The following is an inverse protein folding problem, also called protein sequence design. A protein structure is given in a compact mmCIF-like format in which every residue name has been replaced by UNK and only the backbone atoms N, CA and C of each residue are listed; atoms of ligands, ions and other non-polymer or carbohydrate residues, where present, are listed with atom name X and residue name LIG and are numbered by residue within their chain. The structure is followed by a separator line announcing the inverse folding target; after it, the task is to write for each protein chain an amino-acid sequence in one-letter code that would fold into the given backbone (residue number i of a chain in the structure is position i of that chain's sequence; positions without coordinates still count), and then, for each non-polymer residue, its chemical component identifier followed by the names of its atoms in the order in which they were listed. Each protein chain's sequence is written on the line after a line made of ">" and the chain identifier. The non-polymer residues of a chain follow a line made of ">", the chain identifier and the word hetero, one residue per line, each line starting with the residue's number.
data_IF_604609095264
#
_entry.id   IF_604609095264
#
_cell.length_a   1.000
_cell.length_b   1.000
_cell.length_c   1.000
_cell.angle_alpha   90.00
_cell.angle_beta   90.00
_cell.angle_gamma   90.00
#
_symmetry.space_group_name_H-M   'P 1'
#
loop_
_entity.id
_entity.type
_entity.pdbx_description
1 polymer ?
#
# COMPACT_ATOMS: atom_id res chain seq x y z
N UNK A 1 -10.98 -49.77 -5.35
CA UNK A 1 -9.71 -49.84 -6.64
C UNK A 1 -8.76 -48.60 -6.19
N UNK A 2 -9.21 -47.62 -6.13
CA UNK A 2 -8.66 -46.19 -5.79
C UNK A 2 -7.03 -46.67 -4.64
N UNK A 3 -7.77 -47.19 -3.36
CA UNK A 3 -6.93 -47.65 -2.24
C UNK A 3 -5.75 -48.40 -2.44
N UNK A 4 -6.71 -49.71 -3.31
CA UNK A 4 -5.40 -50.45 -3.56
C UNK A 4 -4.03 -50.15 -4.30
N UNK A 5 -4.47 -48.67 -5.47
CA UNK A 5 -3.12 -48.20 -6.03
C UNK A 5 -2.44 -47.33 -4.96
N UNK A 6 -3.31 -47.12 -3.95
CA UNK A 6 -2.57 -45.81 -2.89
C UNK A 6 -1.61 -46.54 -2.03
N UNK A 7 -1.84 -48.08 -1.95
CA UNK A 7 -1.01 -48.86 -1.13
C UNK A 7 -0.04 -49.41 -2.18
N UNK A 8 -0.23 -49.49 -2.78
CA UNK A 8 0.62 -49.99 -4.11
C UNK A 8 1.96 -48.86 -4.16
N UNK A 9 1.61 -47.52 -3.88
CA UNK A 9 2.68 -46.03 -3.99
C UNK A 9 3.77 -46.28 -3.21
N UNK A 10 3.20 -46.93 -1.49
CA UNK A 10 4.00 -46.55 -0.87
C UNK A 10 5.25 -47.33 -0.83
N UNK A 11 5.11 -48.69 -0.89
CA UNK A 11 6.49 -49.06 -1.57
C UNK A 11 7.48 -49.05 -2.87
N UNK A 12 6.68 -47.78 -3.92
CA UNK A 12 7.27 -47.20 -5.00
C UNK A 12 7.71 -45.87 -4.28
N UNK A 13 7.49 -45.24 -3.48
CA UNK A 13 8.06 -44.57 -2.83
C UNK A 13 9.34 -44.30 -1.77
N UNK A 14 8.88 -45.43 -1.20
CA UNK A 14 10.15 -46.05 -0.17
C UNK A 14 11.11 -46.49 -0.82
N UNK A 15 11.27 -46.96 -2.14
CA UNK A 15 12.34 -47.15 -3.09
C UNK A 15 12.88 -46.20 -3.23
N UNK A 16 12.30 -44.89 -3.84
CA UNK A 16 13.03 -43.91 -4.35
C UNK A 16 13.73 -43.32 -3.28
N UNK A 17 13.14 -43.19 -1.86
CA UNK A 17 14.00 -42.46 -1.28
C UNK A 17 15.31 -42.95 -0.29
N UNK A 18 15.14 -44.39 -0.99
CA UNK A 18 16.72 -45.28 -0.63
C UNK A 18 17.17 -45.37 -2.04
N UNK A 19 17.11 -44.16 -3.30
CA UNK A 19 17.78 -44.19 -4.14
C UNK A 19 18.04 -45.94 -4.87
N UNK A 20 17.20 -46.78 -5.11
CA UNK A 20 16.82 -47.80 -5.77
C UNK A 20 15.52 -47.83 -7.18
N UNK A 21 15.88 -48.17 -7.99
CA UNK A 21 14.58 -48.26 -8.80
C UNK A 21 13.31 -48.87 -8.38
N UNK A 22 12.09 -48.37 -8.64
CA UNK A 22 10.83 -48.43 -8.26
C UNK A 22 10.12 -49.37 -8.86
N UNK A 23 10.60 -49.50 -10.27
CA UNK A 23 9.72 -50.23 -11.59
C UNK A 23 8.78 -51.64 -11.24
N UNK A 24 9.76 -52.60 -10.14
CA UNK A 24 9.50 -53.97 -9.44
C UNK A 24 7.96 -53.78 -8.67
N UNK A 25 8.21 -52.80 -7.95
CA UNK A 25 7.32 -52.14 -6.95
C UNK A 25 5.65 -51.92 -7.41
N UNK A 26 5.83 -51.17 -8.66
CA UNK A 26 5.08 -50.47 -9.55
C UNK A 26 3.52 -51.24 -9.77
N UNK A 27 2.22 -50.59 -9.12
CA UNK A 27 0.93 -51.04 -8.95
C UNK A 27 0.83 -51.77 -10.41
N UNK A 28 0.33 -52.74 -9.86
CA UNK A 28 -0.34 -53.61 -11.08
C UNK A 28 -0.57 -53.43 -12.25
N UNK A 29 -1.67 -52.59 -12.08
CA UNK A 29 -2.44 -52.19 -13.12
C UNK A 29 -1.71 -51.01 -14.21
N UNK A 30 -0.36 -50.93 -14.31
CA UNK A 30 0.64 -49.70 -14.93
C UNK A 30 1.71 -50.11 -15.06
N UNK A 31 1.65 -51.70 -14.93
CA UNK A 31 3.18 -52.16 -15.68
C UNK A 31 3.21 -52.32 -16.90
N UNK A 32 2.19 -52.66 -17.03
CA UNK A 32 1.73 -52.62 -19.03
C UNK A 32 2.15 -50.84 -19.57
N UNK A 33 1.68 -50.01 -19.03
CA UNK A 33 2.05 -49.07 -19.54
C UNK A 33 3.66 -48.11 -19.16
N UNK A 34 4.87 -48.95 -18.41
CA UNK A 34 5.93 -48.27 -18.39
C UNK A 34 6.65 -48.65 -19.34
N UNK A 35 6.26 -49.77 -19.81
CA UNK A 35 7.30 -50.10 -21.02
C UNK A 35 8.61 -50.82 -20.62
N UNK A 36 9.68 -51.41 -21.48
CA UNK A 36 10.27 -52.26 -21.47
C UNK A 36 11.95 -51.83 -21.26
N UNK A 37 12.14 -50.65 -21.58
CA UNK A 37 13.28 -49.73 -21.30
C UNK A 37 13.41 -49.47 -19.72
N UNK A 38 14.57 -49.96 -18.80
CA UNK A 38 14.72 -49.45 -17.54
C UNK A 38 14.60 -47.81 -17.45
N UNK A 39 14.76 -46.69 -17.71
CA UNK A 39 15.14 -45.36 -17.53
C UNK A 39 13.90 -44.89 -18.12
N UNK A 40 12.83 -45.29 -19.27
CA UNK A 40 11.82 -44.86 -19.43
C UNK A 40 10.64 -45.24 -18.49
N UNK A 41 10.87 -46.57 -17.76
CA UNK A 41 9.78 -46.74 -17.24
C UNK A 41 10.03 -46.04 -15.67
N UNK A 42 11.09 -46.03 -15.84
CA UNK A 42 11.04 -44.97 -13.59
C UNK A 42 11.17 -43.94 -13.93
N UNK A 43 11.15 -43.26 -15.22
CA UNK A 43 10.18 -42.22 -15.58
C UNK A 43 8.65 -42.11 -16.10
N UNK A 44 8.49 -42.84 -16.34
CA UNK A 44 6.97 -42.85 -16.88
C UNK A 44 5.65 -43.71 -15.07
N UNK A 45 6.80 -44.44 -14.51
CA UNK A 45 6.45 -44.60 -13.08
C UNK A 45 6.24 -43.35 -12.38
N UNK A 46 7.19 -42.30 -12.43
CA UNK A 46 7.33 -41.30 -11.65
C UNK A 46 6.60 -40.15 -12.27
N UNK A 47 5.89 -39.79 -13.34
CA UNK A 47 4.76 -39.27 -13.65
C UNK A 47 3.49 -39.65 -13.73
N UNK A 48 3.03 -41.47 -13.75
CA UNK A 48 2.24 -41.58 -13.40
C UNK A 48 1.77 -41.63 -11.75
N UNK A 49 2.67 -41.85 -11.37
CA UNK A 49 2.54 -41.59 -9.73
C UNK A 49 2.41 -40.04 -9.11
N UNK A 50 2.96 -39.11 -9.83
CA UNK A 50 2.61 -38.01 -9.33
C UNK A 50 1.64 -37.07 -9.56
N UNK A 51 0.65 -38.10 -10.84
CA UNK A 51 -0.68 -37.38 -11.34
C UNK A 51 -1.59 -38.24 -10.61
N UNK A 52 -1.35 -39.10 -10.01
CA UNK A 52 -2.40 -40.00 -9.35
C UNK A 52 -2.40 -39.48 -8.21
N UNK A 53 -1.67 -39.01 -7.13
CA UNK A 53 -1.45 -37.93 -6.26
C UNK A 53 -1.84 -36.78 -6.54
N UNK A 54 -1.71 -36.18 -7.63
CA UNK A 54 -2.00 -35.07 -7.50
C UNK A 54 -3.96 -35.15 -8.32
N UNK A 55 -4.40 -36.45 -8.35
CA UNK A 55 -5.68 -36.18 -8.58
C UNK A 55 -6.18 -37.07 -6.93
N UNK A 56 -5.23 -37.12 -6.37
CA UNK A 56 -6.11 -37.76 -5.00
C UNK A 56 -5.78 -36.65 -3.83
N UNK A 57 -5.34 -35.70 -4.09
CA UNK A 57 -5.07 -34.67 -3.22
C UNK A 57 -6.20 -33.69 -3.51
N UNK A 58 -6.76 -33.63 -4.24
CA UNK A 58 -8.39 -32.68 -4.13
C UNK A 58 -9.06 -33.28 -3.09
N UNK A 59 -9.05 -32.62 -2.08
CA UNK A 59 -9.47 -32.33 -0.52
C UNK A 59 -11.33 -32.68 -1.30
N UNK A 60 -11.87 -33.66 -0.80
CA UNK A 60 -13.50 -33.42 -0.49
C UNK A 60 -13.77 -32.40 0.67
N UNK A 61 -14.74 -31.54 -0.62
CA UNK A 61 -15.06 -29.96 0.46
C UNK A 61 -15.89 -30.62 1.42
N UNK A 62 -15.26 -30.08 2.54
CA UNK A 62 -15.65 -30.57 4.43
C UNK A 62 -17.16 -29.98 3.86
N UNK A 63 -18.34 -30.81 3.89
CA UNK A 63 -20.16 -30.34 4.25
C UNK A 63 -20.41 -29.95 3.02
N UNK A 64 -21.76 -29.44 3.21
CA UNK A 64 -22.89 -29.21 2.07
C UNK A 64 -22.10 -27.39 1.31
N UNK A 65 -21.09 -27.74 0.32
CA UNK A 65 -21.31 -26.20 -0.42
C UNK A 65 -22.08 -25.83 -0.66
N UNK A 66 -22.72 -24.97 -0.39
CA UNK A 66 -23.71 -23.99 -0.98
C UNK A 66 -22.99 -22.87 -1.83
N UNK A 67 -23.46 -23.05 -3.21
CA UNK A 67 -23.05 -22.11 -4.22
C UNK A 67 -23.51 -20.47 -3.93
N UNK A 68 -22.29 -19.68 -3.79
CA UNK A 68 -22.28 -18.66 -3.55
C UNK A 68 -23.55 -17.40 -4.50
N UNK A 69 -24.05 -16.88 -4.00
CA UNK A 69 -25.05 -16.15 -4.77
C UNK A 69 -24.44 -15.49 -6.04
N UNK A 70 -25.76 -15.02 -6.98
CA UNK A 70 -25.03 -14.47 -8.15
C UNK A 70 -23.98 -13.46 -7.99
N UNK A 71 -22.70 -13.24 -8.63
CA UNK A 71 -22.06 -11.94 -8.28
C UNK A 71 -22.75 -11.13 -8.80
N UNK A 72 -22.96 -9.78 -8.11
CA UNK A 72 -23.67 -8.38 -8.31
C UNK A 72 -22.67 -7.77 -9.57
N UNK A 73 -24.19 -7.51 -10.69
CA UNK A 73 -23.74 -6.97 -11.51
C UNK A 73 -23.16 -5.12 -11.03
N UNK A 74 -21.77 -4.71 -11.73
CA UNK A 74 -21.20 -3.30 -11.06
C UNK A 74 -21.97 -2.34 -12.22
N UNK A 75 -21.89 -0.96 -11.59
CA UNK A 75 -22.66 0.20 -12.55
C UNK A 75 -22.35 -0.06 -13.77
N UNK A 76 -20.51 -0.17 -14.13
CA UNK A 76 -19.74 0.33 -15.20
C UNK A 76 -19.45 -1.45 -15.77
N UNK A 77 -19.52 -1.01 -17.20
CA UNK A 77 -18.96 -2.55 -17.89
C UNK A 77 -17.87 -2.92 -17.69
N UNK A 78 -17.53 -4.82 -17.95
CA UNK A 78 -15.90 -5.12 -17.58
C UNK A 78 -15.74 -4.59 -18.65
N UNK A 79 -14.23 -4.06 -18.66
CA UNK A 79 -12.74 -4.41 -19.98
C UNK A 79 -13.67 -5.36 -21.48
N UNK A 80 -13.49 -5.03 -22.13
CA UNK A 80 -13.47 -5.30 -23.50
C UNK A 80 -12.25 -6.67 -23.72
N UNK A 81 -13.14 -7.66 -24.22
CA UNK A 81 -11.98 -9.11 -24.18
C UNK A 81 -10.69 -9.02 -24.79
N UNK A 82 -10.26 -8.26 -25.34
CA UNK A 82 -9.28 -7.27 -26.31
C UNK A 82 -7.85 -6.96 -25.03
N UNK A 83 -8.81 -6.04 -24.12
CA UNK A 83 -8.03 -6.00 -22.94
C UNK A 83 -7.35 -6.58 -22.17
N UNK A 84 -8.11 -7.69 -21.64
CA UNK A 84 -8.57 -8.29 -20.40
C UNK A 84 -6.87 -8.96 -20.06
N UNK A 85 -6.23 -9.45 -21.03
CA UNK A 85 -5.42 -10.13 -21.06
C UNK A 85 -3.93 -9.20 -20.35
N UNK A 86 -3.71 -7.95 -21.37
CA UNK A 86 -3.16 -7.47 -20.96
C UNK A 86 -3.46 -6.65 -19.28
N UNK A 87 -4.63 -6.31 -18.87
CA UNK A 87 -5.55 -5.72 -17.51
C UNK A 87 -4.93 -7.33 -16.44
N UNK A 88 -4.71 -8.41 -16.84
CA UNK A 88 -4.33 -9.65 -15.62
C UNK A 88 -2.58 -9.30 -15.76
N UNK A 89 -1.87 -9.08 -16.38
CA UNK A 89 -0.82 -9.26 -16.51
C UNK A 89 0.04 -7.81 -15.54
N UNK A 90 -1.12 -6.90 -15.93
CA UNK A 90 -0.61 -5.48 -14.89
C UNK A 90 -1.15 -6.23 -13.06
N UNK A 91 -1.69 -6.51 -13.32
CA UNK A 91 -2.41 -7.01 -11.97
C UNK A 91 -1.57 -7.94 -11.02
N UNK A 92 -1.20 -8.82 -12.03
CA UNK A 92 0.11 -10.05 -11.32
C UNK A 92 1.05 -9.07 -11.38
N UNK A 93 1.22 -8.17 -11.85
CA UNK A 93 3.00 -7.65 -11.90
C UNK A 93 2.81 -6.47 -10.81
N UNK A 94 1.34 -5.49 -9.89
CA UNK A 94 1.65 -4.63 -9.21
C UNK A 94 2.00 -5.42 -7.95
N UNK A 95 2.62 -5.24 -6.89
CA UNK A 95 3.20 -5.73 -6.04
C UNK A 95 2.35 -5.20 -5.08
N UNK A 96 2.68 -3.47 -4.96
CA UNK A 96 1.92 -2.49 -4.15
C UNK A 96 0.55 -2.40 -4.08
N UNK A 97 0.01 -2.42 -3.04
CA UNK A 97 -1.50 -2.23 -2.96
C UNK A 97 -1.78 -0.44 -3.74
N UNK A 98 -1.32 0.35 -3.44
CA UNK A 98 -1.23 1.72 -4.01
C UNK A 98 -1.47 2.07 -5.45
N UNK A 99 -0.47 0.80 -5.85
CA UNK A 99 -0.30 1.07 -7.71
C UNK A 99 -1.60 -0.37 -8.42
N UNK A 100 -1.56 -1.27 -7.36
CA UNK A 100 -3.18 -1.50 -7.72
C UNK A 100 -4.73 -0.42 -7.66
N UNK A 101 -4.36 -0.11 -6.37
CA UNK A 101 -5.59 1.10 -6.33
C UNK A 101 -5.71 1.70 -7.75
N UNK A 102 -4.67 3.00 -7.86
CA UNK A 102 -4.12 3.70 -8.92
C UNK A 102 -4.86 3.08 -10.03
N UNK A 103 -4.51 1.49 -10.45
CA UNK A 103 -5.20 1.05 -11.82
C UNK A 103 -6.51 1.05 -11.74
N UNK A 104 -7.18 0.65 -10.35
CA UNK A 104 -8.65 0.48 -9.98
C UNK A 104 -9.55 1.52 -10.44
N UNK A 105 -8.77 2.47 -9.86
CA UNK A 105 -8.99 4.14 -9.83
C UNK A 105 -9.18 4.76 -11.23
N UNK A 106 -8.11 4.20 -12.10
CA UNK A 106 -7.96 4.98 -13.50
C UNK A 106 -9.20 4.12 -14.61
N UNK A 107 -9.23 3.01 -13.76
CA UNK A 107 -10.61 2.39 -14.94
C UNK A 107 -12.16 2.72 -14.30
N UNK A 108 -12.24 2.96 -13.26
CA UNK A 108 -13.24 3.65 -12.85
C UNK A 108 -13.32 4.95 -13.22
N UNK A 109 -12.94 5.93 -13.32
CA UNK A 109 -12.75 7.02 -14.15
C UNK A 109 -13.39 7.35 -15.53
N UNK A 110 -12.69 5.77 -16.15
CA UNK A 110 -13.25 5.62 -17.61
C UNK A 110 -14.58 4.95 -18.09
N UNK A 111 -15.32 4.91 -16.33
CA UNK A 111 -16.59 4.13 -17.17
C UNK A 111 -16.27 2.84 -16.94
N UNK A 112 -15.17 2.13 -16.80
CA UNK A 112 -14.92 0.97 -16.88
C UNK A 112 -14.77 0.29 -15.78
N UNK A 113 -14.47 -1.07 -15.83
CA UNK A 113 -14.59 -1.95 -14.23
C UNK A 113 -13.47 -3.27 -15.37
N UNK A 114 -13.30 -4.26 -14.18
CA UNK A 114 -12.52 -5.34 -14.24
C UNK A 114 -13.45 -6.63 -14.42
N UNK A 115 -13.27 -7.48 -15.18
CA UNK A 115 -14.22 -8.84 -15.62
C UNK A 115 -13.81 -9.77 -14.01
N UNK A 116 -15.03 -10.46 -13.08
CA UNK A 116 -14.95 -10.66 -11.73
C UNK A 116 -13.78 -12.23 -12.35
N UNK A 117 -13.82 -13.07 -13.29
CA UNK A 117 -13.34 -13.71 -13.73
C UNK A 117 -11.45 -13.16 -13.63
N UNK A 118 -11.15 -12.28 -13.80
CA UNK A 118 -9.91 -11.16 -14.11
C UNK A 118 -9.29 -11.08 -12.52
N UNK A 119 -9.94 -10.54 -11.31
CA UNK A 119 -9.85 -10.13 -10.60
C UNK A 119 -11.25 -9.80 -9.27
N UNK A 120 -11.13 -10.01 -8.46
CA UNK A 120 -12.14 -9.65 -7.36
C UNK A 120 -11.52 -9.55 -5.94
N UNK A 121 -12.27 -8.21 -5.10
CA UNK A 121 -11.52 -7.47 -4.09
C UNK A 121 -11.98 -8.63 -2.88
N UNK A 122 -10.89 -8.59 -2.19
CA UNK A 122 -11.15 -9.36 -0.89
C UNK A 122 -11.65 -8.65 0.28
N UNK A 123 -12.63 -9.05 0.86
CA UNK A 123 -12.85 -8.11 2.52
C UNK A 123 -11.60 -7.28 2.96
N UNK A 124 -12.07 -6.00 2.90
CA UNK A 124 -10.62 -5.29 3.59
C UNK A 124 -9.89 -4.68 2.31
N UNK A 125 -9.76 -4.95 0.65
CA UNK A 125 -8.87 -4.42 0.01
C UNK A 125 -9.41 -2.66 0.14
N UNK A 126 -8.96 -1.98 -0.32
CA UNK A 126 -9.02 -0.85 -0.56
C UNK A 126 -9.36 -0.35 -2.12
N UNK A 127 -10.48 -0.15 -2.20
CA UNK A 127 -10.93 0.23 -3.80
C UNK A 127 -11.78 0.71 -4.10
N UNK A 128 -12.03 1.32 -5.57
CA UNK A 128 -12.96 2.11 -6.12
C UNK A 128 -14.19 2.27 -5.44
N UNK A 129 -15.62 2.90 -5.22
CA UNK A 129 -16.66 2.58 -4.88
C UNK A 129 -17.45 1.90 -5.54
N UNK A 130 -17.31 1.53 -6.71
CA UNK A 130 -17.71 0.80 -7.97
C UNK A 130 -17.83 -0.58 -7.52
N UNK A 131 -16.42 -0.64 -7.42
CA UNK A 131 -16.58 -2.56 -6.14
C UNK A 131 -17.16 -2.87 -5.18
N UNK A 132 -17.86 -1.87 -4.53
CA UNK A 132 -18.35 -2.20 -2.94
C UNK A 132 -19.23 -3.50 -3.42
N UNK A 133 -19.93 -3.49 -4.25
CA UNK A 133 -20.88 -4.76 -4.52
C UNK A 133 -20.05 -6.29 -4.38
N UNK A 134 -18.76 -5.78 -4.82
CA UNK A 134 -18.45 -7.24 -4.97
C UNK A 134 -17.65 -7.17 -3.78
N UNK A 135 -17.21 -6.25 -2.93
CA UNK A 135 -17.08 -6.61 -1.29
C UNK A 135 -17.61 -7.36 -0.60
N UNK A 136 -19.19 -6.75 -0.73
CA UNK A 136 -19.99 -6.89 0.17
C UNK A 136 -20.33 -8.67 -0.31
N UNK A 137 -20.50 -8.72 -1.79
CA UNK A 137 -20.25 -10.11 -2.00
C UNK A 137 -19.47 -11.02 -1.60
N UNK A 138 -18.25 -11.05 -1.47
CA UNK A 138 -17.51 -11.80 -1.11
C UNK A 138 -17.08 -11.82 0.56
N UNK A 139 -17.94 -10.78 1.40
CA UNK A 139 -17.77 -11.06 2.87
C UNK A 139 -18.65 -12.11 3.12
N UNK A 140 -19.98 -11.82 2.73
CA UNK A 140 -20.95 -12.71 2.36
C UNK A 140 -20.86 -13.53 1.98
N UNK A 141 -19.79 -13.86 1.45
CA UNK A 141 -19.58 -15.33 0.61
C UNK A 141 -18.67 -15.98 1.41
N UNK A 142 -18.12 -15.89 2.34
CA UNK A 142 -16.74 -15.62 3.25
C UNK A 142 -17.42 -16.07 4.68
N UNK A 143 -18.63 -15.16 5.30
CA UNK A 143 -19.08 -15.55 6.21
C UNK A 143 -20.21 -17.09 6.10
N UNK A 144 -20.87 -17.40 4.57
CA UNK A 144 -21.17 -18.01 4.50
C UNK A 144 -20.50 -19.52 4.50
N UNK A 145 -19.36 -19.36 4.14
CA UNK A 145 -17.81 -20.32 4.31
C UNK A 145 -17.94 -20.85 5.50
N UNK A 146 -18.40 -20.05 6.82
CA UNK A 146 -18.01 -20.71 8.27
C UNK A 146 -16.95 -19.35 8.28
N UNK A 147 -16.69 -18.52 7.54
CA UNK A 147 -15.56 -17.21 8.65
C UNK A 147 -16.30 -16.84 9.78
N UNK A 148 -15.92 -17.34 10.91
CA UNK A 148 -16.24 -16.89 12.38
C UNK A 148 -16.18 -15.31 12.52
N UNK A 149 -17.24 -14.70 13.15
CA UNK A 149 -17.31 -13.58 13.26
C UNK A 149 -15.78 -13.12 14.49
N UNK A 150 -15.16 -11.87 14.68
CA UNK A 150 -14.14 -11.94 15.48
C UNK A 150 -15.19 -11.35 16.51
N UNK A 151 -14.76 -12.47 18.04
CA UNK A 151 -15.92 -12.56 19.17
C UNK A 151 -14.46 -12.63 20.35
N UNK A 152 -14.85 -12.68 21.22
CA UNK A 152 -14.00 -13.14 22.53
C UNK A 152 -13.65 -14.47 22.34
N UNK A 153 -14.94 -15.24 21.57
CA UNK A 153 -14.62 -17.26 21.76
C UNK A 153 -13.93 -17.43 20.70
N UNK A 154 -13.85 -16.67 19.28
CA UNK A 154 -13.15 -17.16 18.17
C UNK A 154 -12.36 -16.30 18.18
N UNK A 155 -11.55 -15.82 19.36
CA UNK A 155 -10.22 -14.67 19.16
C UNK A 155 -8.76 -15.28 18.72
N UNK A 156 -8.71 -16.46 19.18
CA UNK A 156 -7.42 -17.59 19.36
C UNK A 156 -8.04 -18.20 17.95
N UNK A 157 -9.00 -18.71 16.86
CA UNK A 157 -9.00 -19.36 15.84
C UNK A 157 -8.35 -18.40 14.86
N UNK A 158 -8.66 -16.93 14.85
CA UNK A 158 -7.74 -16.25 13.94
C UNK A 158 -6.09 -15.72 14.17
N UNK A 159 -5.47 -16.27 13.24
CA UNK A 159 -3.94 -15.62 13.18
C UNK A 159 -4.07 -13.94 12.67
N UNK A 160 -2.51 -13.83 13.38
CA UNK A 160 -2.14 -12.16 14.09
C UNK A 160 -2.89 -11.25 12.82
N UNK A 161 -2.80 -11.72 11.41
CA UNK A 161 -3.32 -10.44 9.93
C UNK A 161 -3.96 -11.13 10.02
N UNK A 162 -4.83 -12.02 10.20
CA UNK A 162 -6.50 -12.16 10.09
C UNK A 162 -7.41 -11.07 11.26
N UNK A 163 -6.76 -11.53 12.46
CA UNK A 163 -6.99 -10.71 13.48
C UNK A 163 -7.32 -8.99 13.81
N UNK A 164 -6.21 -8.86 13.06
CA UNK A 164 -5.97 -7.56 12.46
C UNK A 164 -7.07 -6.86 11.84
N UNK A 165 -7.28 -7.32 10.42
CA UNK A 165 -7.95 -7.30 9.78
C UNK A 165 -9.20 -7.21 10.15
N UNK A 166 -9.51 -8.37 10.45
CA UNK A 166 -11.42 -8.35 11.25
C UNK A 166 -10.97 -7.39 12.23
N UNK A 167 -10.71 -6.81 13.42
CA UNK A 167 -10.62 -5.80 13.91
C UNK A 167 -10.57 -4.27 13.35
N UNK A 168 -10.22 -4.06 12.40
CA UNK A 168 -10.10 -2.59 11.54
C UNK A 168 -11.33 -2.59 11.07
N UNK A 169 -12.12 -3.86 10.47
CA UNK A 169 -13.04 -4.07 10.20
C UNK A 169 -14.67 -3.47 11.10
N UNK A 170 -14.27 -4.20 11.91
CA UNK A 170 -15.03 -3.94 13.44
C UNK A 170 -15.26 -2.78 13.56
N UNK A 171 -13.75 -2.38 13.96
CA UNK A 171 -13.94 -0.43 14.33
C UNK A 171 -14.32 0.28 12.79
N UNK A 172 -14.45 0.42 11.70
CA UNK A 172 -15.23 0.79 10.84
C UNK A 172 -16.52 0.83 10.88
N UNK A 173 -17.13 -0.33 11.53
CA UNK A 173 -18.64 -0.57 11.84
C UNK A 173 -19.25 -0.27 13.00
N UNK A 174 -18.59 -0.87 14.40
CA UNK A 174 -18.81 -0.75 15.85
C UNK A 174 -17.48 -0.85 16.22
N UNK A 175 -16.87 0.99 16.60
CA UNK A 175 -15.97 0.80 17.08
C UNK A 175 -15.75 1.07 18.63
N UNK A 176 -16.93 1.22 19.60
CA UNK A 176 -17.18 0.55 21.17
C UNK A 176 -17.10 -1.11 20.86
N UNK A 177 -17.38 -1.93 20.33
CA UNK A 177 -17.54 -3.62 20.62
C UNK A 177 -16.51 -3.52 19.95
N UNK A 178 -15.31 -3.35 19.20
CA UNK A 178 -14.23 -3.62 19.22
C UNK A 178 -13.02 -2.82 20.13
N UNK A 179 -13.41 -1.89 20.94
CA UNK A 179 -12.70 -1.50 21.89
C UNK A 179 -12.65 -2.71 23.30
N UNK A 180 -14.15 -2.52 23.22
CA UNK A 180 -14.77 -3.66 24.84
C UNK A 180 -13.79 -4.87 24.19
N UNK A 181 -13.71 -5.45 22.92
CA UNK A 181 -13.09 -7.05 22.55
C UNK A 181 -11.87 -6.79 22.85
N UNK A 182 -11.27 -5.75 22.19
CA UNK A 182 -9.22 -5.61 22.73
C UNK A 182 -9.46 -5.56 24.15
N UNK A 183 -10.36 -4.57 25.27
CA UNK A 183 -9.70 -4.54 26.42
C UNK A 183 -9.72 -6.14 27.24
N UNK A 184 -10.70 -7.07 26.59
CA UNK A 184 -10.65 -8.52 27.21
C UNK A 184 -9.32 -9.15 26.39
N UNK A 185 -9.05 -9.41 25.74
CA UNK A 185 -8.03 -9.99 24.57
C UNK A 185 -6.88 -9.79 24.62
N UNK A 186 -6.16 -8.27 24.11
CA UNK A 186 -4.66 -7.69 24.22
C UNK A 186 -4.07 -8.36 25.46
N UNK A 187 -4.12 -8.29 26.26
CA UNK A 187 -2.75 -8.71 27.39
C UNK A 187 -2.40 -9.98 27.41
N UNK A 188 -3.42 -11.00 26.34
CA UNK A 188 -3.01 -12.11 25.90
C UNK A 188 -2.05 -12.03 24.92
N UNK A 189 -2.03 -11.12 24.17
CA UNK A 189 -1.07 -10.56 23.07
C UNK A 189 0.30 -10.69 23.24
N UNK A 190 1.56 -10.79 22.72
CA UNK A 190 2.59 -10.65 22.53
C UNK A 190 2.94 -8.96 22.51
N UNK A 191 4.03 -8.38 23.01
CA UNK A 191 3.81 -6.69 22.97
C UNK A 191 3.77 -6.27 21.30
N UNK A 192 4.85 -6.80 20.68
CA UNK A 192 4.39 -6.24 19.42
C UNK A 192 3.25 -6.36 18.39
N UNK A 193 2.67 -7.79 19.14
CA UNK A 193 0.95 -7.52 18.47
C UNK A 193 0.38 -6.57 18.94
N UNK A 194 0.37 -6.09 20.37
CA UNK A 194 -0.37 -5.33 21.34
C UNK A 194 -0.08 -3.77 21.17
N UNK A 195 0.80 -3.75 20.48
CA UNK A 195 0.96 -2.62 19.56
C UNK A 195 0.72 -2.18 18.53
N UNK A 196 0.71 -3.00 17.77
CA UNK A 196 -0.25 -2.94 16.47
C UNK A 196 -1.44 -3.06 16.57
N UNK A 197 -2.46 -3.95 17.33
CA UNK A 197 -3.85 -4.03 17.61
C UNK A 197 -4.01 -2.65 18.15
N UNK A 198 -2.99 -1.88 19.53
CA UNK A 198 -3.51 -0.22 19.36
C UNK A 198 -3.55 0.69 18.43
N UNK A 199 -3.02 0.40 17.48
CA UNK A 199 -2.69 1.30 16.46
C UNK A 199 -4.15 1.27 15.65
N UNK A 200 -5.28 0.63 15.78
CA UNK A 200 -5.90 0.07 14.80
C UNK A 200 -7.47 1.51 15.57
N UNK A 201 -6.64 1.79 16.85
CA UNK A 201 -7.66 2.84 17.71
C UNK A 201 -7.21 4.34 17.18
N UNK A 202 -6.54 4.35 15.76
CA UNK A 202 -6.72 5.74 15.36
C UNK A 202 -7.65 6.02 14.14
N UNK A 203 -8.42 4.73 13.93
CA UNK A 203 -9.64 4.85 13.60
C UNK A 203 -10.87 4.94 14.13
N UNK A 204 -11.03 6.08 14.50
CA UNK A 204 -11.80 6.43 15.05
C UNK A 204 -12.21 6.55 16.49
N UNK A 205 -10.86 6.92 17.21
CA UNK A 205 -10.41 7.46 18.75
C UNK A 205 -11.19 8.00 19.48
N UNK A 206 -11.97 7.62 20.57
CA UNK A 206 -13.17 8.17 21.14
C UNK A 206 -12.95 7.88 22.39
N UNK A 207 -14.14 8.62 23.57
CA UNK A 207 -14.07 8.19 25.07
C UNK A 207 -14.33 6.58 25.57
N UNK A 208 -14.75 5.93 24.27
CA UNK A 208 -14.74 4.32 24.76
C UNK A 208 -13.34 3.93 24.70
N UNK A 209 -12.37 4.33 24.06
CA UNK A 209 -11.49 3.47 24.34
C UNK A 209 -10.76 3.97 25.89
N UNK A 210 -10.96 4.88 26.57
CA UNK A 210 -9.60 5.45 27.44
C UNK A 210 -9.83 4.31 28.47
N UNK A 211 -10.80 3.30 28.79
CA UNK A 211 -10.70 2.34 29.67
C UNK A 211 -9.41 1.41 29.45
N UNK A 212 -9.24 1.36 28.11
CA UNK A 212 -8.40 0.27 27.43
C UNK A 212 -7.28 1.05 27.77
N UNK A 213 -7.06 2.13 27.37
CA UNK A 213 -5.97 2.67 26.85
C UNK A 213 -5.12 3.44 28.37
N UNK A 214 -6.28 3.52 30.19
CA UNK A 214 -5.50 3.69 30.97
C UNK A 214 -5.00 2.22 31.23
N UNK A 215 -5.62 1.11 31.46
CA UNK A 215 -5.20 -0.14 31.50
C UNK A 215 -3.79 -0.73 31.14
N UNK A 216 -3.53 -0.06 29.59
CA UNK A 216 -2.18 -0.34 29.10
C UNK A 216 -0.81 0.63 29.52
N UNK A 217 -1.90 2.07 29.36
CA UNK A 217 -0.44 2.86 29.84
C UNK A 217 0.43 2.80 31.28
N UNK A 218 -0.72 2.40 32.46
CA UNK A 218 -0.25 2.04 33.98
C UNK A 218 -0.02 0.41 33.68
N UNK A 219 -0.19 -0.49 33.13
CA UNK A 219 -0.57 -1.37 33.32
C UNK A 219 0.27 -2.63 32.44
N UNK A 220 0.77 -2.43 31.39
CA UNK A 220 1.58 -3.02 30.48
C UNK A 220 3.10 -3.44 31.06
N UNK A 221 3.78 -4.33 30.47
CA UNK A 221 5.19 -4.97 30.44
C UNK A 221 5.85 -3.90 29.66
N UNK A 222 5.34 -3.38 28.52
CA UNK A 222 6.41 -3.26 27.71
C UNK A 222 6.50 -1.65 27.44
N UNK A 223 7.23 -0.88 27.53
CA UNK A 223 7.19 0.66 27.70
C UNK A 223 7.06 1.32 26.47
N UNK A 224 6.76 0.49 24.96
CA UNK A 224 6.45 1.02 23.84
C UNK A 224 4.71 1.17 23.65
N UNK A 225 4.40 -0.12 24.36
CA UNK A 225 2.58 0.05 24.93
C UNK A 225 2.14 0.60 25.73
N UNK A 226 3.02 1.37 26.67
CA UNK A 226 2.43 2.11 27.69
C UNK A 226 2.73 3.51 26.74
N UNK A 227 3.75 4.29 26.32
CA UNK A 227 3.73 5.45 25.63
C UNK A 227 3.03 5.43 24.11
N UNK A 228 2.79 4.53 23.52
CA UNK A 228 1.58 4.69 22.69
C UNK A 228 0.41 4.77 23.21
N UNK A 229 0.20 4.00 24.16
CA UNK A 229 -1.56 4.36 25.29
C UNK A 229 -1.44 5.47 25.71
N UNK A 230 -0.43 6.05 26.11
CA UNK A 230 -0.46 7.52 27.11
C UNK A 230 -0.69 8.54 25.92
N UNK A 231 0.01 8.51 24.69
CA UNK A 231 -0.14 9.40 23.22
C UNK A 231 -1.62 9.24 22.96
N UNK A 232 -2.23 8.26 22.81
CA UNK A 232 -3.81 8.27 22.25
C UNK A 232 -4.45 8.87 23.65
N UNK A 233 -4.24 9.12 24.75
CA UNK A 233 -5.05 9.90 25.97
C UNK A 233 -4.96 11.05 26.17
N UNK A 234 -3.91 11.67 25.70
CA UNK A 234 -3.13 12.54 25.02
C UNK A 234 -3.86 13.35 24.30
N UNK A 235 -3.99 12.67 23.38
CA UNK A 235 -5.36 12.78 21.84
C UNK A 235 -6.30 12.86 22.62
N UNK A 236 -6.70 12.37 23.29
CA UNK A 236 -8.27 12.25 23.83
C UNK A 236 -8.30 13.20 24.50
N UNK A 237 -7.53 13.63 25.34
CA UNK A 237 -7.70 15.24 26.06
C UNK A 237 -7.48 16.27 25.79
N UNK A 238 -7.59 16.51 24.23
CA UNK A 238 -7.32 17.66 23.20
C UNK A 238 -6.16 18.21 24.01
N UNK A 239 -5.46 17.80 24.69
CA UNK A 239 -3.89 18.52 25.09
C UNK A 239 -3.35 19.70 23.88
N UNK A 240 -3.41 20.73 24.00
CA UNK A 240 -2.07 21.49 24.23
C UNK A 240 -1.17 21.46 25.39
N UNK A 241 -0.65 20.21 26.08
CA UNK A 241 -0.37 20.03 26.85
C UNK A 241 1.04 20.61 27.49
N UNK A 242 0.66 20.75 28.82
CA UNK A 242 2.62 21.61 29.29
C UNK A 242 3.65 20.94 28.86
N UNK A 243 3.52 19.64 28.38
CA UNK A 243 4.31 18.64 27.63
C UNK A 243 4.95 19.06 26.48
N UNK A 244 3.70 19.42 25.27
CA UNK A 244 4.06 19.78 24.29
C UNK A 244 4.78 20.90 23.94
N UNK A 245 4.44 21.89 24.92
CA UNK A 245 5.19 23.25 25.19
C UNK A 245 6.35 22.91 25.23
N UNK A 246 6.42 22.16 26.78
CA UNK A 246 8.15 21.53 26.98
C UNK A 246 9.05 21.14 25.58
N UNK A 247 8.53 20.72 24.81
CA UNK A 247 8.85 19.32 24.44
C UNK A 247 9.20 20.30 22.57
N UNK A 248 8.17 21.19 22.91
CA UNK A 248 8.20 21.81 21.54
C UNK A 248 9.37 23.11 21.65
N UNK A 249 9.68 23.47 22.83
CA UNK A 249 10.97 24.45 23.16
C UNK A 249 11.88 23.64 23.19
N UNK A 250 12.31 22.38 23.49
CA UNK A 250 13.62 21.62 22.86
C UNK A 250 13.65 21.13 21.89
N UNK A 251 12.48 21.42 20.89
CA UNK A 251 12.79 21.07 19.58
C UNK A 251 13.29 22.46 18.61
N UNK A 252 12.54 23.58 19.30
CA UNK A 252 13.28 24.93 19.24
C UNK A 252 14.17 24.97 18.85
N UNK A 253 15.12 24.44 20.17
CA UNK A 253 16.61 24.51 20.43
C UNK A 253 17.36 24.26 19.33
N UNK A 254 16.84 23.13 18.20
CA UNK A 254 17.92 22.93 17.28
C UNK A 254 18.11 23.50 15.67
N UNK A 255 17.16 25.09 16.27
CA UNK A 255 16.78 25.60 15.17
C UNK A 255 17.45 27.19 15.45
N UNK A 256 17.76 28.15 14.82
CA UNK A 256 18.04 29.67 14.84
C UNK A 256 17.20 29.76 13.86
N UNK A 257 16.26 30.92 14.44
CA UNK A 257 15.57 31.93 14.01
C UNK A 257 16.77 33.27 13.20
N UNK A 258 16.97 33.98 12.75
CA UNK A 258 18.21 34.92 12.22
C UNK A 258 17.29 35.85 11.24
N UNK A 259 17.26 37.45 11.70
CA UNK A 259 16.83 38.41 10.28
C UNK A 259 18.35 38.83 9.58
N UNK A 260 17.81 38.60 8.13
CA UNK A 260 18.70 38.76 7.10
C UNK A 260 18.60 39.95 6.51
N UNK A 261 19.76 40.52 5.54
CA UNK A 261 19.31 41.64 5.25
C UNK A 261 19.63 43.18 5.74
N UNK A 262 20.17 44.25 4.86
CA UNK A 262 20.42 45.71 5.25
C UNK A 262 19.09 46.58 5.39
N UNK A 263 18.11 45.91 3.68
CA UNK A 263 17.62 46.87 3.06
C UNK A 263 16.17 45.92 2.86
N UNK A 264 15.98 44.88 3.13
CA UNK A 264 14.89 44.11 3.60
C UNK A 264 15.32 42.65 4.49
N UNK A 265 14.68 43.06 5.25
CA UNK A 265 14.98 42.34 6.36
C UNK A 265 13.93 41.16 6.36
N UNK A 266 14.62 40.30 5.95
CA UNK A 266 14.23 38.65 5.67
C UNK A 266 14.05 37.66 7.04
N UNK A 267 13.35 37.08 7.93
CA UNK A 267 13.53 36.02 8.51
C UNK A 267 14.39 34.89 7.73
N UNK A 268 15.18 33.90 8.45
CA UNK A 268 15.62 33.06 8.04
C UNK A 268 15.30 31.67 9.13
N UNK A 269 15.35 30.35 8.92
CA UNK A 269 16.08 29.61 10.19
C UNK A 269 17.06 28.51 9.40
N UNK A 270 17.83 28.49 10.38
CA UNK A 270 18.74 27.40 10.03
C UNK A 270 19.17 26.31 11.18
N UNK A 271 19.17 25.11 10.85
CA UNK A 271 19.45 24.03 11.57
C UNK A 271 20.84 24.09 12.32
N UNK A 272 20.43 24.46 13.35
CA UNK A 272 22.05 24.12 14.35
C UNK A 272 22.45 22.23 14.42
N UNK A 273 23.77 22.21 13.78
CA UNK A 273 24.58 20.83 13.17
C UNK A 273 23.96 19.96 15.12
N UNK A 274 23.99 19.20 14.91
CA UNK A 274 24.11 17.96 16.06
C UNK A 274 25.02 17.63 16.92
N UNK A 275 25.30 17.99 18.21
CA UNK A 275 26.64 17.67 18.47
C UNK A 275 26.79 16.27 18.36
N UNK A 276 26.25 15.63 18.24
CA UNK A 276 26.51 13.93 18.15
C UNK A 276 25.10 12.95 17.61
N UNK A 277 24.99 11.87 17.43
CA UNK A 277 23.94 10.96 16.94
C UNK A 277 22.59 10.64 17.84
N UNK A 278 23.28 11.40 19.39
CA UNK A 278 22.19 11.12 19.98
C UNK A 278 21.32 12.11 19.72
N UNK A 279 22.20 13.40 19.67
CA UNK A 279 21.18 14.75 19.97
C UNK A 279 20.15 15.13 18.31
N UNK A 280 21.06 13.95 17.16
CA UNK A 280 20.12 13.86 16.17
C UNK A 280 18.96 13.12 16.39
N UNK A 281 19.00 11.47 16.89
CA UNK A 281 17.84 10.87 17.49
C UNK A 281 16.65 11.51 18.31
N UNK A 282 17.01 12.22 18.98
CA UNK A 282 16.12 13.12 19.82
C UNK A 282 16.08 14.19 19.00
N UNK A 283 15.94 15.00 18.30
CA UNK A 283 15.71 15.71 17.25
C UNK A 283 14.34 15.56 16.27
N UNK A 284 14.51 14.02 15.67
CA UNK A 284 14.18 12.92 15.32
C UNK A 284 12.77 13.04 15.84
N UNK A 285 12.83 12.25 17.00
CA UNK A 285 11.71 11.51 18.26
C UNK A 285 11.01 12.77 18.52
N UNK A 286 11.36 13.94 18.38
CA UNK A 286 10.46 15.20 19.10
C UNK A 286 9.76 15.65 17.71
N UNK A 287 10.00 15.64 16.28
CA UNK A 287 9.27 15.96 15.15
C UNK A 287 8.08 14.89 14.92
N UNK A 288 8.35 13.40 15.62
CA UNK A 288 7.44 12.68 15.70
C UNK A 288 5.97 12.93 17.01
N UNK A 289 7.17 13.73 18.14
CA UNK A 289 5.56 14.06 18.89
C UNK A 289 5.06 15.06 19.11
N UNK A 290 6.00 16.66 18.90
CA UNK A 290 5.71 17.89 19.27
C UNK A 290 4.64 18.00 18.27
N UNK A 291 3.70 18.96 18.89
CA UNK A 291 2.65 19.82 17.89
C UNK A 291 3.53 20.69 16.69
N UNK A 292 2.65 20.53 15.69
CA UNK A 292 2.91 21.98 14.48
C UNK A 292 2.96 23.21 15.47
N UNK A 293 2.02 23.15 15.79
CA UNK A 293 1.97 25.25 16.39
C UNK A 293 2.24 25.32 17.56
N UNK A 294 2.59 24.24 18.38
CA UNK A 294 3.86 24.44 19.53
C UNK A 294 4.95 24.81 18.80
N UNK A 295 5.20 23.98 17.68
CA UNK A 295 7.06 24.14 17.41
C UNK A 295 6.78 25.77 17.02
N UNK A 296 5.70 26.06 15.88
CA UNK A 296 5.99 27.44 15.24
C UNK A 296 5.51 28.32 16.49
N UNK A 297 5.02 28.29 17.62
CA UNK A 297 4.73 29.14 19.01
C UNK A 297 6.15 29.36 19.73
N UNK A 298 6.88 28.20 19.60
CA UNK A 298 7.94 28.09 20.37
C UNK A 298 9.25 28.89 19.73
N UNK A 299 9.25 29.17 18.26
CA UNK A 299 9.99 29.93 17.58
C UNK A 299 9.61 31.01 16.87
N UNK A 300 8.91 31.69 17.36
CA UNK A 300 7.90 32.94 17.40
C UNK A 300 7.42 33.29 16.41
N UNK A 301 6.67 32.35 15.67
CA UNK A 301 6.30 32.45 14.56
C UNK A 301 4.45 32.01 13.71
N UNK A 302 4.54 32.78 12.81
CA UNK A 302 3.17 32.00 12.67
C UNK A 302 3.49 30.96 11.89
N UNK A 303 1.99 29.85 11.19
CA UNK A 303 2.66 28.63 10.96
C UNK A 303 3.08 28.64 9.59
N UNK A 304 2.09 29.69 8.53
CA UNK A 304 2.43 30.13 7.14
C UNK A 304 3.86 30.60 7.22
N UNK A 305 4.18 31.47 7.96
CA UNK A 305 5.87 32.04 7.85
C UNK A 305 6.62 31.18 8.31
N UNK A 306 6.66 29.92 9.55
CA UNK A 306 7.42 29.12 9.21
C UNK A 306 7.69 28.24 8.32
N UNK A 307 6.80 27.85 7.58
CA UNK A 307 6.75 27.45 6.55
C UNK A 307 7.35 27.75 5.32
N UNK A 308 7.16 29.09 4.93
CA UNK A 308 7.69 29.82 4.19
C UNK A 308 9.48 29.96 3.93
N UNK A 309 9.60 29.98 5.42
CA UNK A 309 11.13 30.31 5.75
C UNK A 309 12.30 28.93 6.20
N UNK A 310 11.38 27.76 5.78
CA UNK A 310 12.26 26.32 6.28
C UNK A 310 13.26 25.97 4.95
N UNK A 311 13.86 25.89 5.24
CA UNK A 311 14.99 25.43 4.28
C UNK A 311 14.99 24.23 3.45
N UNK A 312 13.70 24.18 3.08
CA UNK A 312 13.38 22.96 1.90
C UNK A 312 14.87 22.53 1.26
N UNK A 313 14.84 21.19 0.89
CA UNK A 313 15.93 20.51 0.33
C UNK A 313 17.47 21.09 0.87
N UNK A 314 17.55 21.43 1.95
CA UNK A 314 18.52 21.25 2.32
C UNK A 314 19.19 19.65 3.26
N UNK A 315 17.92 19.38 3.77
CA UNK A 315 18.40 17.95 4.67
C UNK A 315 16.94 17.14 4.65
N UNK A 316 17.05 16.17 4.02
CA UNK A 316 15.77 15.24 3.74
C UNK A 316 15.24 14.76 4.83
N UNK A 317 15.97 14.32 5.95
CA UNK A 317 15.49 13.88 6.93
C UNK A 317 14.92 15.01 7.73
N UNK A 318 14.91 16.41 7.84
CA UNK A 318 14.37 17.49 8.93
C UNK A 318 13.21 17.85 7.67
N UNK A 319 13.39 17.68 6.33
CA UNK A 319 12.20 18.11 5.73
C UNK A 319 11.02 16.81 5.69
N UNK A 320 11.68 15.46 5.81
CA UNK A 320 10.57 14.54 6.42
C UNK A 320 10.11 14.67 7.91
N UNK A 321 10.66 14.68 8.67
CA UNK A 321 10.12 14.95 10.15
C UNK A 321 9.34 16.36 10.24
N UNK A 322 9.54 17.70 9.48
CA UNK A 322 8.27 18.73 9.28
C UNK A 322 7.33 17.97 8.64
N UNK A 323 6.89 17.46 7.60
CA UNK A 323 5.89 16.98 6.61
C UNK A 323 5.24 15.91 7.60
N UNK A 324 5.91 15.43 8.46
CA UNK A 324 5.39 14.60 9.52
C UNK A 324 4.63 15.25 10.62
N UNK A 325 5.05 15.85 10.92
CA UNK A 325 4.59 16.94 12.27
C UNK A 325 3.63 17.85 11.22
N UNK A 326 3.66 18.12 10.48
CA UNK A 326 2.67 18.96 9.36
C UNK A 326 1.33 18.15 8.92
N UNK A 327 1.74 16.64 8.38
CA UNK A 327 0.74 15.99 8.24
C UNK A 327 -0.33 15.37 9.25
N UNK A 328 0.57 15.24 10.50
CA UNK A 328 -0.61 14.71 11.55
C UNK A 328 -0.99 15.87 12.42
N UNK A 329 -0.32 17.24 12.77
CA UNK A 329 -1.18 18.52 14.00
C UNK A 329 -1.00 20.01 12.71
N UNK A 330 -1.44 19.86 11.66
CA UNK A 330 -0.70 21.18 11.24
C UNK A 330 -2.73 21.12 10.37
N UNK A 331 -3.01 22.88 10.45
CA UNK A 331 -4.37 23.05 9.38
C UNK A 331 -4.44 23.17 7.84
N UNK A 332 -5.26 22.34 7.37
CA UNK A 332 -4.91 22.37 5.90
C UNK A 332 -4.34 23.63 5.16
N UNK A 333 -4.26 24.79 5.53
CA UNK A 333 -3.98 25.80 5.10
C UNK A 333 -2.33 25.50 4.99
N UNK A 334 -1.66 25.11 6.18
CA UNK A 334 -0.01 24.91 6.88
C UNK A 334 0.27 23.90 5.65
N UNK A 335 -0.74 22.71 5.67
CA UNK A 335 -0.42 21.69 4.90
C UNK A 335 -0.32 21.56 3.43
N UNK A 336 -1.51 22.41 2.80
CA UNK A 336 -1.07 23.61 1.41
C UNK A 336 0.20 23.85 1.12
N UNK A 337 0.48 24.98 1.76
CA UNK A 337 1.78 25.57 1.55
C UNK A 337 3.03 24.89 2.02
N UNK A 338 2.96 23.79 2.55
CA UNK A 338 3.63 22.66 2.87
C UNK A 338 4.05 22.03 1.58
N UNK A 339 3.02 21.13 1.01
CA UNK A 339 3.13 21.13 -0.08
C UNK A 339 3.32 21.68 -1.28
N UNK A 340 3.25 23.18 -1.52
CA UNK A 340 3.73 24.17 -2.66
C UNK A 340 5.32 24.51 -2.06
N UNK A 341 5.66 24.56 -0.94
CA UNK A 341 6.97 24.13 -0.67
C UNK A 341 8.08 23.45 -0.91
N UNK A 342 7.48 22.20 -0.90
CA UNK A 342 8.14 20.98 -1.27
C UNK A 342 8.42 20.41 -2.83
N UNK A 343 7.15 21.00 -3.25
CA UNK A 343 7.39 20.80 -4.87
C UNK A 343 8.09 21.81 -5.50
N UNK A 344 8.68 22.96 -5.03
CA UNK A 344 9.32 24.52 -5.72
C UNK A 344 10.78 24.53 -4.89
N UNK A 345 10.83 23.37 -3.94
CA UNK A 345 12.25 23.04 -3.63
C UNK A 345 13.74 22.88 -4.72
N UNK A 346 14.23 23.25 -3.92
CA UNK A 346 15.72 22.63 -5.21
C UNK A 346 16.08 21.30 -5.40
N UNK A 347 15.54 20.61 -4.13
CA UNK A 347 15.69 18.65 -4.35
C UNK A 347 14.48 18.89 -3.25
N UNK A 348 13.55 17.87 -5.07
CA UNK A 348 12.29 17.23 -4.44
C UNK A 348 12.52 16.31 -3.24
N UNK A 349 11.70 15.72 -2.11
CA UNK A 349 11.54 14.70 -1.18
C UNK A 349 10.44 14.21 -1.49
N UNK A 350 10.44 12.99 -2.47
CA UNK A 350 9.26 12.84 -2.50
C UNK A 350 8.43 11.66 -1.16
N UNK A 351 9.80 11.43 -0.46
CA UNK A 351 9.05 11.12 1.14
C UNK A 351 8.11 11.63 1.87
N UNK A 352 8.89 12.98 1.93
CA UNK A 352 8.42 14.20 2.62
C UNK A 352 6.35 14.68 2.05
N UNK A 353 6.36 14.79 0.76
CA UNK A 353 5.28 14.60 -0.16
C UNK A 353 4.02 13.31 -0.10
N UNK A 354 5.11 12.68 0.00
CA UNK A 354 3.82 11.25 0.19
C UNK A 354 3.00 11.17 1.87
N UNK A 355 4.33 12.17 2.89
CA UNK A 355 3.16 11.96 4.13
C UNK A 355 2.24 12.96 3.82
N UNK A 356 2.21 13.81 3.37
CA UNK A 356 1.18 14.59 3.31
C UNK A 356 -0.04 14.31 2.43
N UNK A 357 0.10 13.92 1.20
CA UNK A 357 -0.97 13.02 0.47
C UNK A 357 -2.20 12.96 1.33
N UNK A 358 -2.52 11.94 2.23
CA UNK A 358 -3.53 12.06 3.17
C UNK A 358 -4.50 12.66 3.50
N UNK A 359 -4.02 13.95 3.14
CA UNK A 359 -4.09 15.40 3.69
C UNK A 359 -5.06 16.82 2.70
N UNK A 360 -4.27 15.65 1.66
CA UNK A 360 -4.27 16.48 0.50
C UNK A 360 -6.07 16.30 -0.36
N UNK A 361 -6.80 17.57 -1.12
CA UNK A 361 -7.95 17.22 -1.68
C UNK A 361 -7.38 16.74 -3.01
N UNK A 362 -8.30 15.74 -4.17
CA UNK A 362 -7.45 15.85 -5.50
C UNK A 362 -7.48 16.70 -6.07
N UNK A 363 -8.02 18.16 -5.58
CA UNK A 363 -7.51 19.52 -6.85
C UNK A 363 -6.11 19.65 -6.43
N UNK A 364 -5.62 19.71 -5.22
CA UNK A 364 -4.44 20.23 -4.43
C UNK A 364 -3.14 19.06 -5.17
N UNK A 365 -3.53 17.99 -5.05
CA UNK A 365 -2.83 16.74 -5.54
C UNK A 365 -2.62 16.74 -7.09
N UNK A 366 -3.24 17.39 -7.76
CA UNK A 366 -2.95 17.93 -9.54
C UNK A 366 -2.13 18.47 -9.53
N UNK A 367 -2.45 19.76 -8.63
CA UNK A 367 -1.71 21.20 -8.87
C UNK A 367 -0.42 20.87 -8.03
N UNK A 368 0.30 19.91 -7.68
CA UNK A 368 1.23 19.47 -7.01
C UNK A 368 1.87 18.60 -7.89
N UNK A 369 1.13 17.55 -8.69
CA UNK A 369 1.85 17.00 -9.71
C UNK A 369 1.99 17.23 -10.96
N UNK A 370 1.36 18.63 -11.09
CA UNK A 370 1.43 19.45 -12.65
C UNK A 370 2.95 20.33 -12.23
N UNK A 371 3.24 20.34 -10.80
CA UNK A 371 4.15 20.87 -11.05
C UNK A 371 5.50 20.44 -10.75
N UNK A 372 5.34 19.33 -9.94
CA UNK A 372 6.32 17.76 -10.19
C UNK A 372 7.11 17.58 -11.62
N UNK A 373 6.01 17.62 -12.30
CA UNK A 373 6.26 16.34 -13.83
C UNK A 373 7.15 17.38 -14.47
N UNK A 374 7.37 18.70 -14.20
CA UNK A 374 8.04 19.79 -14.84
C UNK A 374 9.14 20.20 -14.01
N UNK A 375 9.37 19.42 -12.97
CA UNK A 375 10.71 19.67 -12.42
C UNK A 375 11.73 19.04 -12.11
N UNK A 376 12.44 19.55 -12.47
CA UNK A 376 14.30 18.45 -12.77
C UNK A 376 14.25 17.46 -11.64
N UNK A 377 14.69 16.20 -12.44
CA UNK A 377 15.18 15.68 -11.18
C UNK A 377 13.37 14.46 -11.26
N UNK A 378 12.19 15.17 -11.10
CA UNK A 378 11.29 14.19 -10.82
C UNK A 378 11.25 12.85 -11.64
N UNK A 379 10.79 11.78 -11.31
CA UNK A 379 10.15 10.75 -12.15
C UNK A 379 8.43 10.54 -12.09
N UNK A 380 8.23 9.64 -13.03
CA UNK A 380 6.82 9.32 -13.01
C UNK A 380 6.20 8.93 -12.16
N UNK A 381 7.12 7.97 -11.30
CA UNK A 381 6.93 7.26 -9.59
C UNK A 381 6.32 8.34 -9.06
N UNK A 382 7.11 8.90 -8.71
CA UNK A 382 7.17 10.64 -7.42
C UNK A 382 6.18 11.00 -8.43
N UNK A 383 5.60 11.05 -9.16
CA UNK A 383 4.68 12.17 -9.63
C UNK A 383 3.21 11.25 -9.54
N UNK A 384 3.30 9.93 -9.61
CA UNK A 384 1.99 9.12 -9.72
C UNK A 384 1.58 8.47 -8.19
N UNK A 385 2.89 8.62 -7.15
CA UNK A 385 2.80 8.90 -5.63
C UNK A 385 1.33 9.97 -4.97
N UNK A 386 1.43 11.17 -5.65
CA UNK A 386 1.44 12.48 -5.47
C UNK A 386 -0.13 11.99 -6.15
N UNK A 387 -0.13 12.07 -7.62
CA UNK A 387 -1.45 12.38 -8.02
C UNK A 387 -2.60 11.09 -8.09
N UNK A 388 -2.28 10.36 -7.36
CA UNK A 388 -2.72 8.52 -7.61
C UNK A 388 -2.78 8.25 -8.88
N UNK A 389 -4.03 7.31 -9.56
CA UNK A 389 -4.08 7.04 -10.88
C UNK A 389 -5.07 8.65 -11.76
N UNK A 390 -4.83 8.83 -11.18
CA UNK A 390 -5.37 10.38 -11.92
C UNK A 390 -5.06 10.82 -13.12
N UNK A 391 -4.96 10.35 -14.30
CA UNK A 391 -4.04 10.69 -15.82
C UNK A 391 -4.80 11.93 -16.06
N UNK A 392 -4.50 12.07 -17.19
CA UNK A 392 -4.59 13.46 -18.20
C UNK A 392 -3.81 14.32 -18.43
N UNK A 393 -2.07 14.21 -18.21
CA UNK A 393 -1.57 15.05 -18.13
C UNK A 393 -0.88 15.02 -19.53
N UNK A 394 -0.92 15.79 -20.46
CA UNK A 394 -0.88 15.92 -21.66
C UNK A 394 0.96 16.14 -21.87
N UNK A 395 1.31 16.14 -22.99
CA UNK A 395 2.48 16.12 -23.43
C UNK A 395 3.78 15.22 -22.54
N UNK A 396 3.16 14.20 -21.66
CA UNK A 396 4.12 13.47 -20.36
C UNK A 396 5.39 13.18 -20.64
N UNK A 397 5.38 12.49 -21.94
CA UNK A 397 6.81 11.69 -22.11
C UNK A 397 8.08 12.88 -22.57
N UNK A 398 7.41 14.04 -23.49
CA UNK A 398 8.17 15.48 -23.63
C UNK A 398 8.23 15.99 -22.29
N UNK A 399 8.05 16.06 -21.33
CA UNK A 399 8.40 16.50 -20.27
C UNK A 399 10.25 16.18 -19.40
N UNK A 400 10.83 16.84 -18.63
CA UNK A 400 11.73 16.63 -18.07
C UNK A 400 11.60 14.75 -17.20
N UNK A 401 11.24 14.21 -17.14
CA UNK A 401 10.78 13.27 -16.46
C UNK A 401 11.12 11.87 -17.56
N UNK A 402 10.16 12.27 -19.30
CA UNK A 402 10.29 11.31 -20.18
C UNK A 402 11.39 11.68 -20.72
N UNK A 403 12.66 12.62 -20.72
CA UNK A 403 13.40 12.61 -21.41
C UNK A 403 14.47 11.92 -20.19
N UNK A 404 14.23 11.73 -19.54
CA UNK A 404 15.23 11.01 -18.18
C UNK A 404 15.23 9.60 -18.44
N UNK A 405 13.60 9.27 -18.69
CA UNK A 405 13.14 7.56 -18.27
C UNK A 405 13.55 7.40 -19.80
N UNK A 406 13.80 8.16 -21.35
CA UNK A 406 14.22 7.88 -22.46
C UNK A 406 15.82 7.31 -22.68
N UNK A 407 15.99 8.27 -22.03
CA UNK A 407 17.84 8.41 -21.51
C UNK A 407 17.88 6.78 -21.02
N UNK A 408 17.41 6.57 -19.78
CA UNK A 408 17.28 5.63 -19.00
C UNK A 408 17.00 3.82 -19.26
N UNK A 409 16.46 4.16 -20.69
CA UNK A 409 15.61 2.66 -21.06
C UNK A 409 16.62 2.60 -22.49
N UNK A 410 17.71 3.85 -22.86
CA UNK A 410 19.10 3.44 -24.12
C UNK A 410 19.77 2.66 -23.52
N UNK A 411 19.73 3.35 -21.83
CA UNK A 411 20.95 2.53 -21.11
C UNK A 411 20.70 1.70 -20.73
N UNK A 412 19.97 0.81 -21.01
CA UNK A 412 19.59 -0.51 -20.58
C UNK A 412 18.91 -0.68 -19.45
N UNK A 413 18.24 0.26 -18.73
CA UNK A 413 17.86 0.29 -17.60
C UNK A 413 16.33 -1.12 -17.42
N UNK A 414 15.84 -1.55 -16.76
CA UNK A 414 14.31 -1.72 -16.63
C UNK A 414 13.80 -0.74 -15.89
N UNK A 415 12.79 0.12 -16.41
CA UNK A 415 11.92 0.90 -15.91
C UNK A 415 10.38 0.69 -16.28
N UNK A 416 10.39 -0.64 -15.71
CA UNK A 416 8.64 -1.08 -15.26
C UNK A 416 8.03 0.34 -14.56
N UNK A 417 8.18 0.39 -13.66
CA UNK A 417 7.43 1.17 -12.35
C UNK A 417 7.36 2.59 -13.14
N UNK A 418 8.56 2.78 -13.79
CA UNK A 418 8.09 4.49 -14.41
C UNK A 418 7.26 4.12 -15.64
N UNK A 419 7.36 3.31 -16.54
CA UNK A 419 6.42 3.04 -17.59
C UNK A 419 5.17 3.13 -17.41
N UNK A 420 4.10 2.03 -16.32
CA UNK A 420 3.64 2.06 -15.53
C UNK A 420 3.18 3.35 -15.29
N UNK A 421 3.59 4.15 -14.38
CA UNK A 421 3.28 5.55 -13.79
C UNK A 421 3.23 6.52 -15.10
N UNK A 422 4.00 6.54 -15.93
CA UNK A 422 3.48 7.16 -17.05
C UNK A 422 2.33 6.78 -17.91
N UNK A 423 2.14 5.29 -17.95
CA UNK A 423 0.74 4.90 -18.51
C UNK A 423 -0.71 5.67 -17.82
N UNK A 424 -0.96 5.61 -16.07
CA UNK A 424 -1.33 6.14 -15.30
C UNK A 424 -1.65 7.53 -15.65
N UNK A 425 -0.83 8.32 -15.89
CA UNK A 425 -0.50 9.76 -15.35
C UNK A 425 -0.92 10.57 -16.74
N UNK A 426 -0.52 9.89 -18.20
CA UNK A 426 -0.39 10.00 -19.16
C UNK A 426 -2.19 10.63 -19.89
N UNK A 427 -2.74 11.54 -20.77
CA UNK A 427 -3.89 11.82 -20.89
C UNK A 427 -3.93 10.80 -22.42
N UNK A 428 -4.95 10.33 -22.64
CA UNK A 428 -5.30 9.06 -23.82
C UNK A 428 -4.20 9.28 -25.32
N UNK A 429 -4.50 10.72 -25.68
CA UNK A 429 -3.08 10.96 -26.74
C UNK A 429 -1.76 10.69 -26.06
N UNK A 430 -1.70 11.60 -25.08
CA UNK A 430 0.04 11.46 -24.88
C UNK A 430 0.54 10.06 -24.31
N UNK A 431 -0.65 8.82 -24.10
CA UNK A 431 0.19 7.77 -23.96
C UNK A 431 -0.26 7.16 -25.62
N UNK A 432 -0.94 7.43 -26.31
CA UNK A 432 -0.71 7.00 -27.82
C UNK A 432 1.05 7.94 -28.30
N UNK A 433 1.24 9.07 -28.22
CA UNK A 433 2.50 9.56 -28.15
C UNK A 433 3.51 8.56 -27.82
N UNK A 434 3.64 8.52 -26.41
CA UNK A 434 5.13 8.01 -25.48
C UNK A 434 5.15 6.31 -26.34
N UNK A 435 3.85 5.54 -26.60
CA UNK A 435 4.40 4.48 -26.97
C UNK A 435 4.83 4.48 -28.62
N UNK A 436 4.73 5.41 -29.26
CA UNK A 436 5.05 5.97 -30.35
C UNK A 436 7.13 6.32 -30.24
N UNK A 437 6.98 6.84 -29.37
CA UNK A 437 8.58 7.32 -28.71
C UNK A 437 9.18 6.20 -27.89
N UNK A 438 8.71 5.58 -27.43
CA UNK A 438 9.12 4.21 -26.75
C UNK A 438 9.48 3.39 -27.87
N UNK A 439 8.64 2.77 -28.84
CA UNK A 439 8.80 2.50 -29.80
C UNK A 439 10.16 2.77 -30.75
N UNK A 440 10.53 3.98 -31.05
CA UNK A 440 11.80 4.51 -31.72
C UNK A 440 12.98 4.40 -30.82
N UNK A 441 12.45 4.14 -29.84
CA UNK A 441 13.85 4.03 -28.74
C UNK A 441 14.47 2.66 -28.33
N UNK A 442 13.34 1.27 -29.14
CA UNK A 442 14.19 0.16 -29.26
C UNK A 442 13.05 -0.86 -28.33
N UNK A 443 11.88 -0.57 -27.62
CA UNK A 443 11.21 -1.18 -27.10
C UNK A 443 10.33 -1.61 -28.49
N UNK A 444 9.73 -3.15 -28.37
CA UNK A 444 8.91 -3.90 -28.77
C UNK A 444 7.93 -3.63 -28.37
N UNK A 445 6.99 -3.65 -29.76
CA UNK A 445 5.73 -2.76 -29.40
C UNK A 445 4.75 -3.84 -28.30
N UNK A 446 4.99 -4.96 -28.23
CA UNK A 446 4.53 -6.35 -27.53
C UNK A 446 4.92 -6.24 -26.23
N UNK A 447 6.05 -5.47 -25.76
CA UNK A 447 6.53 -5.45 -24.61
C UNK A 447 5.69 -5.21 -23.31
N UNK A 448 5.33 -6.18 -22.10
CA UNK A 448 4.73 -6.17 -21.45
C UNK A 448 4.29 -4.57 -20.43
N UNK A 449 5.69 -4.33 -20.14
CA UNK A 449 5.72 -2.82 -19.68
C UNK A 449 4.69 -2.27 -19.93
N UNK A 450 4.64 -2.12 -21.43
CA UNK A 450 3.69 -1.40 -21.91
C UNK A 450 2.61 -1.47 -22.27
N UNK A 451 1.87 -2.08 -21.30
CA UNK A 451 0.57 -2.67 -21.12
C UNK A 451 -0.20 -1.81 -20.68
N UNK A 452 0.29 -1.19 -19.65
CA UNK A 452 -0.99 0.43 -19.04
C UNK A 452 -1.09 1.42 -20.47
N UNK A 453 0.14 1.29 -21.21
CA UNK A 453 0.26 2.58 -21.80
C UNK A 453 -0.86 2.07 -23.34
N UNK A 454 -0.72 0.91 -23.71
CA UNK A 454 -1.37 0.56 -24.45
C UNK A 454 -3.29 0.44 -23.82
N UNK A 455 -3.47 0.28 -23.25
CA UNK A 455 -4.53 -0.10 -22.01
C UNK A 455 -5.23 1.36 -21.80
N UNK A 456 -4.77 2.66 -21.83
CA UNK A 456 -4.93 3.89 -21.59
C UNK A 456 -5.11 4.62 -22.88
N UNK A 457 -4.13 4.42 -24.00
CA UNK A 457 -4.19 4.96 -25.45
C UNK A 457 -5.74 4.20 -26.27
N UNK A 458 -5.87 2.95 -26.09
CA UNK A 458 -7.12 2.62 -26.48
C UNK A 458 -8.16 2.54 -25.58
N UNK A 459 -8.32 2.80 -24.43
CA UNK A 459 -9.29 2.89 -24.01
C UNK A 459 -10.50 4.35 -24.17
N UNK A 460 -11.64 4.17 -24.60
CA UNK A 460 -12.43 5.54 -24.73
C UNK A 460 -12.83 5.53 -22.68
N UNK A 461 -13.22 7.03 -23.11
CA UNK A 461 -13.53 7.07 -21.66
C UNK A 461 -15.24 7.73 -21.93
N UNK A 462 -16.18 6.77 -20.86
CA UNK A 462 -17.44 6.21 -20.94
C UNK A 462 -18.26 7.37 -20.41
N UNK A 463 -17.80 8.12 -19.38
CA UNK A 463 -17.87 8.96 -18.21
C UNK A 463 -18.52 10.21 -19.05
N UNK A 464 -17.38 10.49 -20.28
CA UNK A 464 -17.86 11.69 -20.73
C UNK A 464 -18.46 11.95 -22.36
N UNK A 465 -19.76 10.72 -22.49
CA UNK A 465 -19.89 10.60 -23.63
C UNK A 465 -21.20 10.49 -23.10
N UNK A 466 -22.34 11.68 -23.53
CA UNK A 466 -23.66 11.68 -23.02
C UNK A 466 -24.71 10.21 -23.73
#
# INVERSE_FOLDING_TARGET
>A
MADAILDAIGPVLTRWTMGGSAVRQAPPVWREALGGEPSEAELRLLALSGQYLGVLAINEPAGDLQPPGDIPVLAYPPLPAIFRLGARRLLQSLREPGARRDLLDFLDRRGWTLHPGDWMPRPGDDVPPVYAPWQDWAATAAASAGAEELTAETWDAFGPAARLAALMDLRGHDAAAASALLLQKIAGEPADHRARLLQTLVLGLSENDRPLLEQLASGDRAPRVQALAAAFIEGLDGRTSHQDDEDAAKLAAFFAVQTKGLLRRTRVIEPLPPKNIVYRNRRTDLFDTVSFDGFARALGLEGTELVAIWPWGGDALLDQGFAQMVARSADDPVVAATTDALTLAKTIDSDALEMLVPRLTIGQRHVAAERLIRANGATFDMVRAIAGGDGGIDDAILMPAGTALLGALEAGGDQADELLALGLLASREAAGQALDQLVAVGLIASDPRLDMLRLNAALDNRRQTP
#
